data_IF_341674404087
#
_entry.id   IF_341674404087
#
_cell.length_a   1.000
_cell.length_b   1.000
_cell.length_c   1.000
_cell.angle_alpha   90.00
_cell.angle_beta   90.00
_cell.angle_gamma   90.00
#
_symmetry.space_group_name_H-M   'P 1'
#
loop_
_entity.id
_entity.type
_entity.pdbx_description
1 polymer ?
#
# COMPACT_ATOMS: atom_id res chain seq x y z
N UNK A 1 -1.45 -47.29 19.65
CA UNK A 1 -0.56 -46.33 20.63
C UNK A 1 0.67 -46.06 20.93
N UNK A 2 1.31 -45.24 20.64
CA UNK A 2 1.18 -43.64 20.43
C UNK A 2 1.32 -42.84 19.44
N UNK A 3 0.49 -41.95 19.53
CA UNK A 3 0.45 -40.82 18.20
C UNK A 3 1.67 -39.92 18.42
N UNK A 4 2.97 -39.87 17.59
CA UNK A 4 3.89 -38.77 18.33
C UNK A 4 2.75 -37.26 17.25
N UNK A 5 2.62 -36.42 17.96
CA UNK A 5 1.97 -35.36 17.72
C UNK A 5 2.92 -34.25 16.81
N UNK A 6 3.57 -34.30 15.69
CA UNK A 6 3.35 -33.45 14.67
C UNK A 6 3.36 -31.41 15.15
N UNK A 7 4.28 -31.10 16.09
CA UNK A 7 4.25 -30.05 16.55
C UNK A 7 4.22 -28.96 15.37
N UNK A 8 2.85 -28.64 14.72
CA UNK A 8 2.90 -27.69 14.07
C UNK A 8 2.80 -26.40 14.77
N UNK A 9 4.27 -25.87 14.61
CA UNK A 9 4.52 -24.33 14.72
C UNK A 9 3.31 -23.39 13.85
N UNK A 10 2.51 -22.57 13.92
CA UNK A 10 1.88 -22.05 12.54
C UNK A 10 3.03 -21.46 11.93
N UNK A 11 2.88 -21.27 10.53
CA UNK A 11 3.38 -20.90 9.62
C UNK A 11 4.20 -19.13 10.15
N UNK A 12 5.73 -19.18 10.45
CA UNK A 12 6.19 -18.17 10.78
C UNK A 12 6.15 -17.20 9.62
N UNK A 13 5.16 -15.56 10.25
CA UNK A 13 5.50 -15.13 9.39
C UNK A 13 7.18 -14.85 8.66
N UNK A 14 6.56 -15.44 7.14
CA UNK A 14 8.39 -15.15 6.38
C UNK A 14 8.95 -13.67 6.64
N UNK A 15 10.44 -13.77 6.99
CA UNK A 15 10.46 -12.28 7.68
C UNK A 15 10.65 -11.41 5.95
N UNK A 16 9.61 -10.13 6.48
CA UNK A 16 9.66 -9.54 4.97
C UNK A 16 10.97 -8.99 4.09
N UNK A 17 10.55 -10.05 2.95
CA UNK A 17 11.60 -9.37 1.68
C UNK A 17 12.26 -8.53 1.80
N UNK A 18 11.22 -6.74 2.23
CA UNK A 18 11.91 -6.18 2.05
C UNK A 18 11.57 -5.52 3.68
N UNK A 19 12.45 -4.63 4.34
CA UNK A 19 12.29 -3.74 5.00
C UNK A 19 11.63 -2.25 4.96
N UNK A 20 10.94 -2.12 6.16
CA UNK A 20 10.49 -0.95 6.11
C UNK A 20 11.55 0.46 6.16
N UNK A 21 11.42 1.58 5.55
CA UNK A 21 11.98 2.95 5.74
C UNK A 21 11.56 3.58 6.09
N UNK A 22 12.23 4.04 6.99
CA UNK A 22 11.63 5.76 8.14
C UNK A 22 11.31 6.56 6.82
N UNK A 23 9.81 7.45 7.16
CA UNK A 23 9.08 8.38 6.47
C UNK A 23 10.11 9.87 6.60
N UNK A 24 10.40 10.22 5.58
CA UNK A 24 10.65 11.65 5.85
C UNK A 24 9.36 12.37 5.16
N UNK A 25 9.11 13.57 5.75
CA UNK A 25 8.21 14.49 5.63
C UNK A 25 8.53 14.98 4.24
N UNK A 26 7.26 14.85 3.23
CA UNK A 26 7.59 15.35 2.21
C UNK A 26 6.35 16.58 1.73
N UNK A 27 6.83 17.48 1.75
CA UNK A 27 5.78 18.61 1.97
C UNK A 27 5.25 19.57 0.33
N UNK A 28 6.25 19.33 -0.93
CA UNK A 28 7.03 19.52 -1.78
C UNK A 28 6.39 18.74 -2.85
N UNK A 29 6.21 19.31 -4.28
CA UNK A 29 5.89 18.48 -5.51
C UNK A 29 7.36 17.90 -5.94
N UNK A 30 8.11 18.32 -5.83
CA UNK A 30 9.17 18.28 -5.94
C UNK A 30 10.08 16.96 -5.45
N UNK A 31 9.95 16.82 -4.06
CA UNK A 31 10.08 16.03 -2.68
C UNK A 31 9.88 14.57 -3.31
N UNK A 32 8.39 14.88 -3.57
CA UNK A 32 7.41 13.76 -3.86
C UNK A 32 7.55 13.34 -5.11
N UNK A 33 8.24 13.67 -6.20
CA UNK A 33 8.71 13.36 -7.77
C UNK A 33 10.02 12.48 -7.87
N UNK A 34 11.00 13.05 -6.38
CA UNK A 34 12.40 12.40 -6.34
C UNK A 34 11.93 11.25 -5.46
N UNK A 35 10.77 11.08 -4.71
CA UNK A 35 10.69 9.94 -3.89
C UNK A 35 10.12 8.82 -4.85
N UNK A 36 8.86 9.27 -5.57
CA UNK A 36 8.70 8.48 -6.71
C UNK A 36 9.84 8.10 -7.47
N UNK A 37 10.40 8.76 -7.98
CA UNK A 37 11.56 8.29 -8.69
C UNK A 37 12.61 7.11 -8.03
N UNK A 38 13.11 7.24 -6.79
CA UNK A 38 13.25 6.64 -5.49
C UNK A 38 13.16 5.41 -5.64
N UNK A 39 11.62 5.12 -5.36
CA UNK A 39 10.56 4.40 -5.49
C UNK A 39 11.02 3.42 -6.66
N UNK A 40 10.42 3.78 -7.98
CA UNK A 40 10.27 3.55 -9.07
C UNK A 40 11.71 2.30 -9.53
N UNK A 41 12.86 3.09 -8.78
CA UNK A 41 13.99 2.37 -9.32
C UNK A 41 14.04 1.23 -8.40
N UNK A 42 14.13 1.44 -6.86
CA UNK A 42 13.78 0.69 -6.30
C UNK A 42 13.07 -0.75 -6.53
N UNK A 43 11.91 -0.83 -7.34
CA UNK A 43 11.00 -1.69 -8.17
C UNK A 43 11.87 -2.32 -9.08
N UNK A 44 12.32 -1.46 -9.77
CA UNK A 44 12.89 -2.34 -11.02
C UNK A 44 14.09 -3.07 -10.71
N UNK A 45 14.86 -2.88 -9.88
CA UNK A 45 15.82 -3.36 -9.15
C UNK A 45 15.72 -4.47 -8.29
N UNK A 46 14.65 -4.83 -7.80
CA UNK A 46 13.91 -5.56 -6.64
C UNK A 46 13.02 -6.39 -7.34
N UNK A 47 12.64 -6.30 -8.18
CA UNK A 47 10.85 -7.09 -8.16
C UNK A 47 11.37 -7.16 -9.71
N UNK A 48 11.01 -8.93 -9.82
CA UNK A 48 11.47 -10.18 -10.88
C UNK A 48 10.44 -9.24 -11.76
N UNK A 49 10.19 -10.01 -13.56
CA UNK A 49 9.52 -9.91 -14.18
C UNK A 49 8.27 -10.71 -14.19
N UNK A 50 8.65 -11.92 -13.21
CA UNK A 50 6.87 -12.46 -13.05
C UNK A 50 6.03 -12.32 -12.09
N UNK A 51 7.12 -11.49 -10.89
CA UNK A 51 5.93 -10.82 -9.77
C UNK A 51 5.48 -9.65 -9.84
N UNK A 52 3.88 -9.83 -9.66
CA UNK A 52 3.22 -9.40 -9.46
C UNK A 52 2.45 -8.40 -8.42
N UNK A 53 1.74 -7.63 -8.01
CA UNK A 53 1.30 -7.58 -6.80
C UNK A 53 2.03 -6.29 -6.12
N UNK A 54 2.86 -5.61 -6.83
CA UNK A 54 3.88 -5.24 -6.34
C UNK A 54 3.70 -3.67 -6.01
N UNK A 55 4.21 -2.47 -5.24
CA UNK A 55 4.13 -1.18 -4.93
C UNK A 55 4.75 -0.90 -3.77
N UNK A 56 3.75 -0.24 -2.64
CA UNK A 56 4.06 0.34 -1.36
C UNK A 56 3.09 -0.09 -0.45
N UNK A 57 3.83 -0.20 0.84
CA UNK A 57 2.50 -0.32 1.83
C UNK A 57 3.09 1.11 2.66
N UNK A 58 2.12 2.43 2.78
CA UNK A 58 2.65 3.37 3.82
C UNK A 58 1.71 2.73 5.30
N UNK A 59 2.78 2.32 6.34
CA UNK A 59 2.12 2.38 7.75
C UNK A 59 2.08 3.67 8.23
N UNK A 60 1.06 3.77 9.43
CA UNK A 60 0.85 5.13 9.43
C UNK A 60 1.15 5.08 10.72
N UNK A 61 1.08 6.40 11.47
CA UNK A 61 2.00 5.99 12.84
C UNK A 61 1.05 5.85 14.03
N UNK A 62 -0.21 6.28 13.65
CA UNK A 62 -1.62 6.12 14.42
C UNK A 62 -2.15 4.97 14.54
N UNK A 63 -1.73 4.09 12.97
CA UNK A 63 -2.24 2.42 12.91
C UNK A 63 -2.92 2.43 11.76
N UNK A 64 -2.89 1.24 11.53
CA UNK A 64 -3.36 0.79 10.11
C UNK A 64 -2.21 0.85 8.86
N UNK A 65 -2.50 0.52 7.85
CA UNK A 65 -2.18 0.25 6.17
C UNK A 65 -2.63 0.81 5.55
N UNK A 66 -2.26 1.33 4.12
CA UNK A 66 -2.40 1.93 2.78
C UNK A 66 -1.17 1.17 1.92
N UNK A 67 -1.85 -0.13 1.22
CA UNK A 67 -1.18 -0.22 0.23
C UNK A 67 -1.33 0.33 -1.32
N UNK A 68 -0.43 0.92 -1.88
CA UNK A 68 -0.20 1.73 -2.95
C UNK A 68 -0.08 0.71 -4.14
N UNK A 69 -0.47 0.89 -5.05
CA UNK A 69 0.06 0.60 -6.91
C UNK A 69 -0.35 1.55 -7.71
N UNK A 70 0.89 2.08 -8.51
CA UNK A 70 0.93 2.63 -9.70
C UNK A 70 0.36 1.78 -11.10
N UNK A 71 -0.63 1.89 -11.52
CA UNK A 71 -1.01 1.24 -12.96
C UNK A 71 -0.80 2.42 -14.01
N UNK A 72 -0.58 2.41 -15.08
CA UNK A 72 0.03 3.22 -16.16
C UNK A 72 -1.37 4.48 -16.36
N UNK A 73 -2.66 4.36 -15.43
CA UNK A 73 -3.28 5.25 -15.35
C UNK A 73 -4.17 5.81 -14.83
N UNK A 74 -3.72 4.79 -13.32
CA UNK A 74 -4.45 4.73 -12.27
C UNK A 74 -3.27 4.48 -10.72
N UNK A 75 -3.84 5.28 -9.54
CA UNK A 75 -2.98 5.01 -8.19
C UNK A 75 -4.43 4.57 -7.88
N UNK A 76 -4.15 2.87 -7.33
CA UNK A 76 -4.53 1.89 -6.38
C UNK A 76 -4.23 1.88 -5.18
N UNK A 77 -5.22 2.17 -4.10
CA UNK A 77 -4.99 2.25 -2.90
C UNK A 77 -6.31 1.08 -2.07
N UNK A 78 -5.54 -0.11 -1.54
CA UNK A 78 -6.04 -0.76 -0.40
C UNK A 78 -5.75 -0.11 0.87
N UNK A 79 -6.70 0.20 1.19
CA UNK A 79 -6.68 0.71 2.93
C UNK A 79 -7.31 -0.23 3.97
N UNK A 80 -6.14 -0.52 4.53
CA UNK A 80 -6.48 -1.70 5.63
C UNK A 80 -7.87 -1.22 6.62
N UNK A 81 -8.35 -2.13 7.53
CA UNK A 81 -9.32 -1.68 8.27
C UNK A 81 -9.18 -0.84 8.88
N UNK A 82 -8.38 -1.19 9.93
CA UNK A 82 -7.59 -0.24 10.59
C UNK A 82 -7.25 1.01 10.34
N UNK A 83 -7.21 1.41 8.90
CA UNK A 83 -6.70 2.86 8.60
C UNK A 83 -8.24 3.12 7.89
N UNK A 84 -9.20 2.54 7.75
CA UNK A 84 -10.06 3.51 7.43
C UNK A 84 -10.67 4.88 8.02
N UNK A 85 -10.15 5.30 8.73
CA UNK A 85 -10.30 6.47 9.08
C UNK A 85 -9.51 7.68 8.08
N UNK A 86 -8.63 7.31 7.34
CA UNK A 86 -8.15 7.61 6.67
C UNK A 86 -8.89 8.57 5.17
N UNK A 87 -9.87 8.19 4.90
CA UNK A 87 -10.84 8.22 3.85
C UNK A 87 -11.45 9.55 4.05
N UNK A 88 -11.78 10.68 4.83
CA UNK A 88 -11.77 11.96 4.60
C UNK A 88 -10.37 12.93 3.98
N UNK A 89 -9.41 12.52 4.30
CA UNK A 89 -8.09 12.80 4.45
C UNK A 89 -7.67 12.24 2.70
N UNK A 90 -7.75 11.37 2.03
CA UNK A 90 -8.11 10.77 0.94
C UNK A 90 -8.47 11.82 -0.02
N UNK A 91 -10.01 11.98 0.16
CA UNK A 91 -10.76 13.04 -0.56
C UNK A 91 -10.57 14.17 -0.22
N UNK A 92 -9.84 14.94 0.51
CA UNK A 92 -9.66 16.24 0.58
C UNK A 92 -8.15 16.53 -0.45
N UNK A 93 -7.62 15.53 -0.34
CA UNK A 93 -6.30 15.77 -0.92
C UNK A 93 -6.29 15.19 -2.43
N UNK A 94 -7.61 14.70 -2.42
CA UNK A 94 -7.29 14.23 -4.35
C UNK A 94 -8.60 14.68 -4.93
N UNK A 95 -9.62 15.11 -3.77
CA UNK A 95 -10.97 15.73 -4.90
C UNK A 95 -11.91 14.49 -5.09
N UNK A 96 -10.93 12.74 -5.03
CA UNK A 96 -12.30 11.66 -5.66
C UNK A 96 -13.52 11.93 -4.33
N UNK A 97 -14.94 11.49 -4.88
CA UNK A 97 -15.86 10.94 -4.40
C UNK A 97 -15.10 9.17 -3.39
N UNK A 98 -15.57 8.99 -1.85
CA UNK A 98 -15.31 7.91 -1.54
C UNK A 98 -16.12 6.41 -1.84
N UNK A 99 -15.44 5.90 -1.97
CA UNK A 99 -16.26 4.23 -2.80
C UNK A 99 -17.43 3.83 -1.72
N UNK A 100 -16.83 4.31 -0.15
CA UNK A 100 -17.82 3.68 0.58
C UNK A 100 -17.31 2.19 0.76
N UNK A 101 -15.42 1.83 0.15
CA UNK A 101 -14.94 0.87 0.57
C UNK A 101 -13.53 0.61 0.78
N UNK A 102 -12.72 0.00 0.75
CA UNK A 102 -11.12 -0.02 1.47
C UNK A 102 -10.80 0.01 0.26
N UNK A 103 -11.00 -0.34 -1.04
CA UNK A 103 -10.37 -0.21 -2.09
C UNK A 103 -10.56 0.95 -3.05
N UNK A 104 -9.66 2.18 -2.98
CA UNK A 104 -10.00 3.06 -4.23
C UNK A 104 -8.76 2.90 -5.58
N UNK A 105 -9.74 3.76 -6.39
CA UNK A 105 -9.02 3.55 -7.92
C UNK A 105 -9.21 5.13 -7.93
N UNK A 106 -7.86 5.62 -8.12
CA UNK A 106 -7.55 7.13 -8.29
C UNK A 106 -7.20 7.23 -9.82
N UNK A 107 -7.53 8.84 -10.62
CA UNK A 107 -6.58 8.69 -11.77
C UNK A 107 -5.05 9.07 -10.88
N UNK A 108 -4.27 8.46 -12.09
CA UNK A 108 -2.54 9.40 -11.72
C UNK A 108 -2.37 10.64 -11.32
N UNK A 109 -2.98 11.41 -11.83
CA UNK A 109 -2.69 12.79 -11.51
C UNK A 109 -2.69 13.42 -10.22
N UNK A 110 -3.55 12.14 -9.50
CA UNK A 110 -4.11 12.67 -8.16
C UNK A 110 -2.65 12.14 -7.19
N UNK A 111 -1.87 11.05 -7.42
CA UNK A 111 -0.61 10.30 -7.05
C UNK A 111 -0.18 11.44 -6.17
N UNK A 112 0.66 12.68 -6.47
CA UNK A 112 1.43 13.70 -5.75
C UNK A 112 0.56 14.45 -4.92
N UNK A 113 -0.72 14.99 -4.80
CA UNK A 113 -1.69 15.64 -4.04
C UNK A 113 -1.71 14.77 -2.79
N UNK A 114 -2.22 12.94 -3.02
CA UNK A 114 -2.19 11.96 -2.07
C UNK A 114 -0.78 12.15 -1.43
N UNK A 115 0.17 11.31 -2.01
CA UNK A 115 1.33 11.46 -0.92
C UNK A 115 1.79 12.80 -0.23
N UNK A 116 1.63 14.22 -0.78
CA UNK A 116 2.04 14.97 0.28
C UNK A 116 0.77 15.35 1.54
N UNK A 117 -0.90 14.97 1.20
CA UNK A 117 -1.70 14.67 2.40
C UNK A 117 -1.43 13.70 2.95
N UNK A 118 -0.89 12.33 2.63
CA UNK A 118 -0.58 11.71 3.50
C UNK A 118 0.58 12.03 4.58
N UNK A 119 1.31 12.53 4.02
CA UNK A 119 3.09 12.69 4.65
C UNK A 119 3.30 12.71 6.31
N UNK A 120 2.33 13.64 6.61
CA UNK A 120 2.08 14.21 7.88
C UNK A 120 2.12 12.83 8.78
N UNK A 121 1.44 11.80 8.57
CA UNK A 121 0.64 10.79 8.77
C UNK A 121 1.34 8.98 8.72
N UNK A 122 2.16 9.10 7.62
CA UNK A 122 3.29 8.57 6.99
C UNK A 122 4.45 8.05 8.46
N UNK A 123 4.06 6.74 9.33
CA UNK A 123 5.59 6.50 10.10
C UNK A 123 6.89 6.00 9.23
N UNK A 124 6.40 4.76 8.05
CA UNK A 124 7.37 4.15 7.07
C UNK A 124 6.93 4.18 5.99
N UNK A 125 7.55 3.53 5.02
CA UNK A 125 7.31 2.81 3.54
C UNK A 125 7.97 1.46 3.22
N UNK A 126 7.15 0.51 2.90
CA UNK A 126 7.68 -0.57 2.87
C UNK A 126 7.57 -1.14 1.32
N UNK A 127 8.83 -2.16 0.45
CA UNK A 127 7.97 -2.50 -0.74
C UNK A 127 7.36 -3.77 -0.50
N UNK A 128 6.26 -3.63 -1.17
CA UNK A 128 5.81 -5.16 -1.00
C UNK A 128 5.70 -5.44 -2.75
N UNK A 129 5.00 -7.05 -2.80
CA UNK A 129 5.00 -7.93 -3.36
C UNK A 129 4.02 -8.71 -3.23
N UNK A 130 3.35 -9.56 -4.44
CA UNK A 130 2.23 -10.61 -4.16
C UNK A 130 0.85 -9.85 -3.46
N UNK A 131 1.12 -8.78 -3.13
CA UNK A 131 -0.51 -7.81 -2.56
C UNK A 131 -1.56 -8.12 -3.42
N UNK A 132 -2.79 -8.44 -2.91
CA UNK A 132 -3.93 -8.64 -3.85
C UNK A 132 -4.70 -7.87 -4.10
N UNK A 133 -4.13 -6.72 -4.61
CA UNK A 133 -4.99 -4.96 -4.55
C UNK A 133 -6.36 -5.66 -5.07
N UNK A 134 -7.69 -5.42 -4.31
CA UNK A 134 -9.33 -5.03 -4.77
C UNK A 134 -9.46 -6.64 -4.12
N UNK A 135 -8.92 -7.42 -4.10
CA UNK A 135 -9.48 -9.00 -3.85
C UNK A 135 -10.32 -9.14 -2.71
N UNK A 136 -10.82 -8.29 -1.77
CA UNK A 136 -12.01 -8.40 -0.86
C UNK A 136 -13.33 -8.10 -2.02
N UNK A 137 -12.84 -6.87 -3.10
CA UNK A 137 -14.03 -6.99 -3.92
C UNK A 137 -14.32 -7.73 -4.75
N UNK A 138 -13.23 -8.25 -5.01
CA UNK A 138 -13.66 -9.86 -6.24
C UNK A 138 -14.82 -11.24 -5.49
N UNK A 139 -14.35 -11.02 -4.20
CA UNK A 139 -15.62 -11.97 -3.69
C UNK A 139 -17.30 -11.63 -3.61
N UNK A 140 -17.81 -10.66 -3.78
CA UNK A 140 -18.74 -9.71 -3.77
C UNK A 140 -19.46 -9.40 -5.04
N UNK A 141 -18.72 -9.86 -5.92
CA UNK A 141 -19.17 -9.62 -7.32
C UNK A 141 -20.06 -10.98 -7.75
N UNK A 142 -20.11 -12.22 -7.31
CA UNK A 142 -20.88 -13.42 -7.76
C UNK A 142 -21.78 -13.61 -6.49
N UNK A 143 -23.17 -13.30 -6.21
CA UNK A 143 -23.69 -13.45 -5.46
C UNK A 143 -25.16 -13.07 -6.30
#
# INVERSE_FOLDING_TARGET
>A
MKSDPLNGAPDGEAKPRFRPRPWIHLDTVQDVELWIDEHNRSLQENIGPQETGYGVCFTLAEGGNIYLHSAADAVLLDVDQDARWIAPLIVAATGAEDPGTDYWTLPDDKLIQLVIGLSCLVESTTLVVGHRFGSLHRKMGYG
#
